data_IF_736620438688
#
_entry.id   IF_736620438688
#
_cell.length_a   1.000
_cell.length_b   1.000
_cell.length_c   1.000
_cell.angle_alpha   90.00
_cell.angle_beta   90.00
_cell.angle_gamma   90.00
#
_symmetry.space_group_name_H-M   'P 1'
#
loop_
_entity.id
_entity.type
_entity.pdbx_description
1 polymer ?
#
# COMPACT_ATOMS: atom_id res chain seq x y z
N UNK A 1 -2.24 4.20 -13.50
CA UNK A 1 -1.64 3.44 -12.16
C UNK A 1 -1.58 3.99 -10.48
N UNK A 2 -2.33 4.51 -10.46
CA UNK A 2 -2.35 5.43 -9.13
C UNK A 2 -3.57 4.15 -8.50
N UNK A 3 -4.34 3.58 -9.00
CA UNK A 3 -5.32 2.60 -8.41
C UNK A 3 -4.73 1.69 -8.16
N UNK A 4 -3.26 0.92 -8.19
CA UNK A 4 -2.49 -0.26 -8.15
C UNK A 4 -2.94 -0.84 -6.18
N UNK A 5 -2.27 0.43 -5.03
CA UNK A 5 -3.07 0.18 -4.16
C UNK A 5 -4.56 -0.66 -3.86
N UNK A 6 -5.40 0.11 -4.62
CA UNK A 6 -7.04 -0.20 -4.50
C UNK A 6 -7.01 -1.49 -4.93
N UNK A 7 -6.10 -1.64 -5.81
CA UNK A 7 -6.50 -2.89 -6.29
C UNK A 7 -5.99 -4.31 -5.81
N UNK A 8 -4.98 -4.30 -5.38
CA UNK A 8 -4.47 -5.15 -4.20
C UNK A 8 -5.29 -5.42 -3.06
N UNK A 9 -5.85 -3.81 -2.52
CA UNK A 9 -6.43 -4.26 -1.61
C UNK A 9 -8.08 -4.93 -1.70
N UNK A 10 -8.33 -4.56 -2.83
CA UNK A 10 -9.71 -5.06 -2.78
C UNK A 10 -9.77 -6.33 -3.46
N UNK A 11 -8.81 -7.05 -4.28
CA UNK A 11 -9.05 -8.26 -4.78
C UNK A 11 -8.30 -9.38 -3.25
N UNK A 12 -7.22 -8.86 -2.41
CA UNK A 12 -7.08 -9.50 -1.08
C UNK A 12 -8.13 -9.39 -0.07
N UNK A 13 -9.40 -8.43 0.32
CA UNK A 13 -10.46 -8.89 0.91
C UNK A 13 -11.19 -9.60 0.67
N UNK A 14 -11.33 -10.38 -0.81
CA UNK A 14 -12.32 -11.22 -1.22
C UNK A 14 -12.00 -12.49 -0.62
N UNK A 15 -10.58 -12.61 -0.38
CA UNK A 15 -9.76 -13.71 0.48
C UNK A 15 -9.40 -13.70 1.88
N UNK A 16 -9.35 -12.63 2.26
CA UNK A 16 -8.49 -12.31 3.45
C UNK A 16 -9.18 -11.15 4.29
N UNK A 17 -10.71 -10.93 4.48
CA UNK A 17 -11.81 -10.23 4.74
C UNK A 17 -10.70 -9.30 6.29
N UNK A 18 -10.36 -10.04 6.99
CA UNK A 18 -9.76 -9.10 8.38
C UNK A 18 -7.95 -8.80 8.35
N UNK A 19 -7.63 -9.25 6.92
CA UNK A 19 -6.22 -9.16 6.55
C UNK A 19 -5.51 -7.91 5.72
N UNK A 20 -7.08 -7.39 4.82
CA UNK A 20 -6.59 -6.14 3.81
C UNK A 20 -7.86 -5.15 4.31
N UNK A 21 -7.10 -3.88 3.98
CA UNK A 21 -8.24 -2.71 3.74
C UNK A 21 -7.85 -1.68 2.76
N UNK A 22 -9.15 -1.35 2.27
CA UNK A 22 -9.29 -0.66 1.13
C UNK A 22 -9.52 0.72 1.75
N UNK A 23 -8.38 1.72 1.71
CA UNK A 23 -8.39 2.76 2.07
C UNK A 23 -8.75 3.75 1.53
N UNK A 24 -8.89 3.85 -0.07
CA UNK A 24 -8.87 4.72 -0.71
C UNK A 24 -7.94 5.69 -1.12
N UNK A 25 -8.46 6.93 -1.00
CA UNK A 25 -7.74 8.12 -1.22
C UNK A 25 -7.44 8.70 0.29
N UNK A 26 -8.10 8.43 0.96
CA UNK A 26 -8.13 8.66 2.52
C UNK A 26 -8.10 7.71 3.63
N UNK A 27 -6.31 7.41 3.65
CA UNK A 27 -6.26 7.13 4.81
C UNK A 27 -7.01 7.17 6.32
N UNK A 28 -7.03 8.59 6.51
CA UNK A 28 -7.01 9.36 7.48
C UNK A 28 -8.70 8.93 8.36
N UNK A 29 -9.37 8.55 7.64
CA UNK A 29 -10.51 7.86 7.90
C UNK A 29 -10.77 6.99 8.48
N UNK A 30 -9.41 5.85 8.01
CA UNK A 30 -9.55 4.52 8.32
C UNK A 30 -8.27 4.53 9.60
N UNK A 31 -7.81 5.46 10.09
CA UNK A 31 -6.85 5.50 11.45
C UNK A 31 -7.35 4.40 12.50
N UNK A 32 -8.54 4.59 12.59
CA UNK A 32 -9.29 3.97 14.21
C UNK A 32 -9.00 2.74 13.88
N UNK A 33 -10.08 2.28 12.63
CA UNK A 33 -9.81 0.94 12.03
C UNK A 33 -8.33 -0.02 12.04
N UNK A 34 -7.72 0.99 11.59
CA UNK A 34 -6.36 0.09 11.48
C UNK A 34 -5.68 0.02 13.41
N UNK A 35 -6.06 0.65 13.78
CA UNK A 35 -5.75 0.80 14.80
C UNK A 35 -6.40 -0.27 16.23
N UNK A 36 -7.19 -0.56 15.66
CA UNK A 36 -7.86 -1.52 16.52
C UNK A 36 -7.79 -2.95 16.11
N UNK A 37 -6.92 -3.27 15.23
CA UNK A 37 -6.42 -4.18 14.46
C UNK A 37 -5.26 -5.01 15.55
N UNK A 38 -5.14 -6.00 15.86
CA UNK A 38 -4.07 -7.09 16.82
C UNK A 38 -3.08 -6.93 15.99
N UNK A 39 -3.18 -7.08 14.62
CA UNK A 39 -1.29 -6.94 13.81
C UNK A 39 -0.54 -6.01 14.38
N UNK A 40 0.95 -6.53 14.65
CA UNK A 40 1.93 -6.04 14.87
C UNK A 40 2.74 -5.65 13.77
N UNK A 41 1.95 -5.84 12.44
CA UNK A 41 2.91 -5.36 11.04
C UNK A 41 1.74 -4.99 10.15
N UNK A 42 2.22 -3.67 9.93
CA UNK A 42 1.20 -2.43 8.91
C UNK A 42 1.80 -2.39 7.58
N UNK A 43 1.44 -2.55 6.65
CA UNK A 43 1.99 -2.39 5.12
C UNK A 43 1.19 -1.82 4.38
N UNK A 44 1.31 -0.55 4.07
CA UNK A 44 0.53 0.27 3.17
C UNK A 44 1.59 0.13 2.13
N UNK A 45 0.53 0.36 0.76
CA UNK A 45 1.00 0.23 -0.70
C UNK A 45 -0.12 0.99 -1.52
N UNK A 46 1.19 1.98 -2.03
CA UNK A 46 0.33 3.06 -2.86
C UNK A 46 1.48 2.90 -4.18
N UNK A 47 1.01 3.75 -5.49
CA UNK A 47 1.64 3.96 -6.34
C UNK A 47 3.00 5.26 -5.65
N UNK A 48 3.90 4.95 -6.08
CA UNK A 48 4.86 6.33 -5.33
C UNK A 48 6.55 6.30 -7.11
N UNK A 49 6.52 7.61 -7.14
CA UNK A 49 7.13 7.71 -8.02
C UNK A 49 8.36 7.94 -7.66
N UNK A 50 9.57 6.91 -7.88
CA UNK A 50 10.95 6.69 -7.07
C UNK A 50 11.64 6.80 -8.56
N UNK A 51 11.42 7.46 -9.97
CA UNK A 51 12.30 7.10 -10.83
C UNK A 51 13.04 5.49 -11.52
N UNK A 52 11.80 4.55 -10.48
CA UNK A 52 12.45 3.31 -11.16
C UNK A 52 11.96 2.78 -12.84
N UNK A 53 11.97 1.54 -12.89
CA UNK A 53 11.22 0.90 -13.98
C UNK A 53 9.87 1.03 -13.48
N UNK A 54 9.13 0.74 -14.72
CA UNK A 54 6.81 0.49 -14.53
C UNK A 54 6.79 -0.71 -13.64
N UNK A 55 5.92 -0.68 -12.84
CA UNK A 55 5.69 -1.76 -11.91
C UNK A 55 7.27 -2.25 -10.92
N UNK A 56 7.88 -1.19 -10.38
CA UNK A 56 8.92 -1.98 -9.68
C UNK A 56 8.25 -1.73 -8.71
N UNK A 57 8.75 -2.63 -7.17
CA UNK A 57 8.26 -2.48 -6.09
C UNK A 57 9.66 -2.16 -5.06
N UNK A 58 9.17 -1.20 -4.37
CA UNK A 58 10.09 -1.14 -3.01
C UNK A 58 9.93 -0.43 -2.03
N UNK A 59 10.42 -1.23 -1.02
CA UNK A 59 10.11 -0.55 0.26
C UNK A 59 10.57 0.89 0.59
N UNK A 60 9.70 1.84 0.62
CA UNK A 60 10.33 2.80 0.86
C UNK A 60 10.34 3.27 2.80
N UNK A 61 11.26 3.48 3.08
CA UNK A 61 11.38 4.74 4.45
C UNK A 61 10.30 5.76 4.69
N UNK A 62 9.43 5.49 5.50
CA UNK A 62 8.46 6.43 5.63
C UNK A 62 9.06 8.04 5.92
N UNK A 63 10.19 8.16 6.11
CA UNK A 63 11.21 9.36 6.12
C UNK A 63 11.58 10.12 4.65
N UNK A 64 11.66 9.33 4.28
CA UNK A 64 12.10 9.44 2.29
C UNK A 64 10.69 9.72 1.49
N UNK A 65 9.20 9.55 1.85
CA UNK A 65 8.54 9.62 1.48
C UNK A 65 8.02 11.56 0.75
N UNK A 66 8.83 12.57 1.29
CA UNK A 66 8.51 13.75 1.19
C UNK A 66 9.83 13.96 -0.10
N UNK A 67 10.52 13.29 -0.70
CA UNK A 67 11.06 13.61 -1.84
C UNK A 67 10.98 12.46 -3.25
N UNK A 68 9.74 11.85 -3.29
CA UNK A 68 9.55 11.27 -4.39
C UNK A 68 8.23 11.51 -4.84
N UNK A 69 7.70 12.93 -4.94
CA UNK A 69 6.82 13.26 -5.38
C UNK A 69 5.40 12.79 -5.53
N UNK A 70 5.56 11.85 -4.34
CA UNK A 70 3.90 11.81 -4.06
C UNK A 70 2.85 12.66 -3.47
N UNK A 71 1.93 13.22 -4.70
CA UNK A 71 0.49 13.94 -4.51
C UNK A 71 0.16 13.72 -3.41
N UNK A 72 0.56 14.93 -2.58
CA UNK A 72 -1.07 15.58 -1.45
C UNK A 72 -1.20 15.00 -0.52
N UNK A 73 -1.08 13.76 -0.24
CA UNK A 73 -1.08 12.60 0.85
C UNK A 73 0.70 12.36 1.68
N UNK A 74 1.81 12.73 1.06
CA UNK A 74 2.53 12.56 1.26
C UNK A 74 2.75 13.35 3.73
N UNK A 75 2.05 14.47 3.27
CA UNK A 75 2.69 14.93 4.69
C UNK A 75 1.00 14.45 5.44
N UNK A 76 0.36 13.83 5.24
CA UNK A 76 -0.93 13.04 6.05
C UNK A 76 -0.05 11.79 6.50
N UNK A 77 0.45 11.20 5.50
CA UNK A 77 1.15 9.46 5.72
C UNK A 77 2.46 9.64 6.55
N UNK A 78 2.97 10.65 7.06
CA UNK A 78 3.79 11.09 8.21
C UNK A 78 3.37 11.35 9.04
N UNK A 79 2.52 12.08 9.22
CA UNK A 79 1.71 12.41 10.84
C UNK A 79 0.86 10.78 11.32
N UNK A 80 0.38 10.42 10.25
CA UNK A 80 -0.11 8.75 10.08
C UNK A 80 0.26 8.11 10.82
N UNK A 81 1.44 8.10 10.31
CA UNK A 81 2.74 6.90 10.61
C UNK A 81 3.05 7.29 12.35
N UNK A 82 2.73 8.38 13.12
CA UNK A 82 3.42 8.47 14.32
C UNK A 82 1.63 7.66 14.92
N UNK A 83 0.44 8.12 14.43
CA UNK A 83 -0.32 7.15 15.12
C UNK A 83 0.00 5.38 15.19
N UNK A 84 0.08 5.21 13.87
CA UNK A 84 0.59 3.89 13.29
C UNK A 84 1.28 2.59 13.42
N UNK A 85 2.64 3.51 14.19
CA UNK A 85 3.60 2.83 14.56
C UNK A 85 3.41 3.04 16.56
N UNK A 86 2.20 3.52 16.75
CA UNK A 86 2.05 3.48 18.29
C UNK A 86 2.16 2.06 18.80
N UNK A 87 2.80 1.78 19.84
CA UNK A 87 2.67 0.53 20.52
C UNK A 87 2.97 -0.87 19.81
N UNK A 88 4.55 -1.01 19.76
CA UNK A 88 5.23 -1.52 19.09
C UNK A 88 5.39 -2.27 17.59
N UNK A 89 4.28 -1.31 17.02
CA UNK A 89 3.68 -1.50 15.38
C UNK A 89 4.98 -1.03 14.60
N UNK A 90 5.39 -2.11 13.85
CA UNK A 90 6.34 -1.91 12.79
C UNK A 90 5.59 -1.46 11.05
N UNK A 91 5.35 0.00 10.52
CA UNK A 91 4.85 0.16 9.65
C UNK A 91 5.74 0.17 8.46
N UNK A 92 5.63 -0.28 7.60
CA UNK A 92 6.11 -0.68 6.07
C UNK A 92 5.35 0.02 4.52
N UNK A 93 5.94 0.66 3.85
CA UNK A 93 5.40 1.08 2.45
C UNK A 93 6.07 0.64 1.56
N UNK A 94 5.19 0.01 0.95
CA UNK A 94 5.48 -0.61 -0.29
C UNK A 94 5.41 0.38 -1.45
N UNK A 95 5.95 1.31 -2.10
CA UNK A 95 5.59 1.92 -3.63
C UNK A 95 5.59 1.40 -4.74
N UNK A 96 4.97 0.99 -5.68
CA UNK A 96 4.91 0.62 -6.66
C UNK A 96 5.38 1.41 -7.77
N UNK A 97 6.17 1.79 -8.94
CA UNK A 97 6.45 2.39 -9.42
C UNK A 97 5.74 2.75 -10.98
N UNK A 98 4.67 3.86 -10.96
CA UNK A 98 3.97 4.38 -12.12
C UNK A 98 4.83 4.01 -13.29
N UNK A 99 4.06 4.12 -14.57
CA UNK A 99 4.45 4.16 -15.98
C UNK A 99 3.50 5.03 -16.47
N UNK A 100 2.05 5.11 -16.16
CA UNK A 100 1.65 6.48 -16.44
C UNK A 100 0.21 7.02 -15.20
N UNK A 101 0.32 7.62 -14.83
CA UNK A 101 -0.51 8.91 -13.92
C UNK A 101 -1.91 9.65 -14.35
N UNK A 102 -1.91 9.87 -15.85
CA UNK A 102 -2.92 10.62 -16.74
C UNK A 102 -4.42 10.34 -15.84
N UNK A 103 -5.34 11.10 -16.28
CA UNK A 103 -6.77 11.16 -15.44
C UNK A 103 -7.52 10.08 -15.96
N UNK A 104 -7.94 9.06 -15.47
CA UNK A 104 -8.83 7.83 -16.24
C UNK A 104 -8.08 6.84 -16.69
N UNK A 105 -7.29 6.71 -17.25
CA UNK A 105 -6.16 5.57 -17.31
C UNK A 105 -6.28 4.70 -16.86
N UNK A 106 -6.43 3.49 -17.47
CA UNK A 106 -6.29 2.37 -17.14
C UNK A 106 -4.94 1.86 -16.47
N UNK A 107 -4.92 0.67 -15.23
CA UNK A 107 -3.37 0.73 -14.81
C UNK A 107 -2.87 0.10 -16.05
N UNK A 108 -1.59 0.35 -16.20
CA UNK A 108 -0.64 -0.59 -17.61
C UNK A 108 -0.59 -1.89 -17.09
N UNK A 109 -0.10 -2.78 -18.18
CA UNK A 109 0.19 -4.09 -18.27
C UNK A 109 1.02 -4.42 -17.09
N UNK A 110 2.49 -3.63 -16.91
CA UNK A 110 3.48 -4.08 -16.20
C UNK A 110 3.11 -3.49 -14.93
N UNK A 111 2.38 -2.61 -14.40
CA UNK A 111 1.98 -2.30 -12.81
C UNK A 111 0.97 -3.30 -12.80
N UNK A 112 -0.04 -3.99 -13.29
CA UNK A 112 -0.68 -4.63 -13.02
C UNK A 112 -0.57 -6.04 -13.39
N UNK A 113 0.62 -6.60 -13.63
CA UNK A 113 1.63 -7.46 -13.22
C UNK A 113 2.35 -8.01 -12.43
N UNK A 114 2.71 -6.36 -11.68
CA UNK A 114 3.09 -6.21 -10.24
C UNK A 114 2.50 -6.47 -9.24
N UNK A 115 0.78 -5.96 -9.26
CA UNK A 115 0.26 -5.65 -8.39
C UNK A 115 -0.16 -7.60 -8.36
N UNK A 116 -0.61 -7.75 -9.47
CA UNK A 116 -1.48 -9.33 -9.55
C UNK A 116 -0.20 -10.51 -8.88
N UNK A 117 1.15 -9.96 -8.70
CA UNK A 117 2.76 -10.99 -8.13
C UNK A 117 2.44 -10.79 -6.97
N UNK A 118 2.36 -9.52 -6.05
CA UNK A 118 2.54 -9.07 -4.56
C UNK A 118 1.09 -9.38 -4.30
N UNK A 119 0.23 -9.54 -4.90
CA UNK A 119 -1.49 -9.96 -4.21
C UNK A 119 -1.06 -11.52 -3.81
N UNK A 120 -0.46 -12.17 -5.24
CA UNK A 120 -0.05 -13.75 -4.91
C UNK A 120 1.12 -14.34 -3.54
N UNK A 121 1.75 -13.15 -3.61
CA UNK A 121 2.95 -13.19 -2.68
C UNK A 121 2.25 -13.26 -0.89
N UNK A 122 1.47 -12.25 -1.16
CA UNK A 122 0.50 -11.89 0.31
C UNK A 122 -0.71 -13.10 0.49
N UNK A 123 -0.97 -13.80 -0.30
CA UNK A 123 -1.59 -14.74 -0.34
C UNK A 123 -1.38 -16.19 0.08
N UNK A 124 -0.13 -16.34 -0.60
CA UNK A 124 0.94 -17.54 -0.21
C UNK A 124 1.24 -17.21 1.09
N UNK A 125 1.95 -16.24 1.69
CA UNK A 125 2.18 -15.71 3.26
C UNK A 125 0.90 -16.03 4.28
N UNK A 126 -0.44 -15.46 3.78
CA UNK A 126 -1.27 -15.30 5.03
C UNK A 126 -1.71 -16.97 4.78
N UNK A 127 -2.12 -17.66 4.14
CA UNK A 127 -2.57 -18.92 3.80
C UNK A 127 -1.35 -19.84 4.84
N UNK A 128 -0.27 -19.65 4.66
CA UNK A 128 0.75 -20.16 5.63
C UNK A 128 0.87 -19.56 7.16
N UNK A 129 0.23 -18.89 7.80
CA UNK A 129 -0.18 -18.10 8.83
C UNK A 129 -1.52 -18.66 9.08
N UNK A 130 -2.44 -19.13 9.00
CA UNK A 130 -3.51 -19.50 9.68
C UNK A 130 -3.90 -21.15 9.48
N UNK A 131 -2.44 -21.79 9.49
CA UNK A 131 -2.18 -23.17 9.57
C UNK A 131 -1.27 -23.52 10.69
#
# INVERSE_FOLDING_TARGET
DDSSGVFIAENGLKDFPDKFINAGMTIENYIFKITARPEKTIILIDAADFGGKPGEIKIIPLDNLKEMGISTHSLSLKRINIFLSAGERRVFFLGMQPKNCDFESAMTEEVKKSAQNLLSFFREKLSKCTN
#
